data_IF_754498429654
#
_entry.id   IF_754498429654
#
_cell.length_a   1.000
_cell.length_b   1.000
_cell.length_c   1.000
_cell.angle_alpha   90.00
_cell.angle_beta   90.00
_cell.angle_gamma   90.00
#
_symmetry.space_group_name_H-M   'P 1'
#
loop_
_entity.id
_entity.type
_entity.pdbx_description
1 polymer ?
#
# COMPACT_ATOMS: atom_id res chain seq x y z
N UNK A 1 -43.93 -0.19 56.34
CA UNK A 1 -43.28 0.24 55.49
C UNK A 1 -42.29 -0.52 54.72
N UNK A 2 -42.69 -1.52 53.87
CA UNK A 2 -41.91 -2.74 53.18
C UNK A 2 -41.43 -1.74 52.10
N UNK A 3 -39.90 -2.10 51.91
CA UNK A 3 -39.37 -1.92 50.65
C UNK A 3 -38.35 -2.84 50.06
N UNK A 4 -39.15 -3.67 49.24
CA UNK A 4 -38.61 -4.77 48.83
C UNK A 4 -37.06 -4.58 47.91
N UNK A 5 -36.31 -4.55 48.27
CA UNK A 5 -34.86 -4.68 46.95
C UNK A 5 -34.95 -6.31 46.33
N UNK A 6 -35.28 -6.19 44.93
CA UNK A 6 -35.39 -6.97 43.93
C UNK A 6 -34.01 -7.08 42.99
N UNK A 7 -33.02 -8.12 43.34
CA UNK A 7 -32.30 -8.09 42.53
C UNK A 7 -32.45 -9.34 41.88
N UNK A 8 -32.10 -8.93 40.56
CA UNK A 8 -31.67 -9.88 39.53
C UNK A 8 -30.02 -10.30 38.76
N UNK A 9 -30.10 -11.64 38.71
CA UNK A 9 -28.85 -11.85 38.22
C UNK A 9 -28.75 -11.77 37.05
N UNK A 10 -27.88 -11.32 35.63
CA UNK A 10 -27.60 -11.72 34.72
C UNK A 10 -26.33 -12.22 34.32
N UNK A 11 -26.49 -13.67 34.16
CA UNK A 11 -25.93 -14.75 33.60
C UNK A 11 -25.63 -14.47 32.63
N UNK A 12 -24.50 -14.32 31.72
CA UNK A 12 -24.17 -13.99 30.65
C UNK A 12 -22.84 -14.19 30.42
N UNK A 13 -21.85 -15.03 30.62
CA UNK A 13 -20.34 -15.28 29.96
C UNK A 13 -20.66 -15.57 28.79
N UNK A 14 -19.98 -14.90 27.89
CA UNK A 14 -19.53 -14.66 26.31
C UNK A 14 -18.42 -15.03 25.98
N UNK A 15 -17.87 -16.30 26.47
CA UNK A 15 -16.86 -16.72 25.80
C UNK A 15 -16.26 -16.73 24.06
N UNK A 16 -15.43 -15.43 24.14
CA UNK A 16 -15.28 -15.47 22.30
C UNK A 16 -13.76 -16.59 22.30
N UNK A 17 -13.90 -17.79 21.28
CA UNK A 17 -12.69 -18.17 20.92
C UNK A 17 -12.62 -17.59 19.49
N UNK A 18 -11.08 -17.13 20.58
CA UNK A 18 -10.08 -16.77 19.11
C UNK A 18 -9.68 -17.85 18.79
N UNK A 19 -9.44 -18.21 17.58
CA UNK A 19 -8.68 -19.25 16.61
C UNK A 19 -7.95 -18.61 16.22
N UNK A 20 -6.37 -19.33 16.59
CA UNK A 20 -5.44 -19.17 16.04
C UNK A 20 -4.93 -19.55 15.09
N UNK A 21 -4.92 -19.30 13.60
CA UNK A 21 -4.26 -20.87 12.88
C UNK A 21 -3.05 -20.20 12.73
N UNK A 22 -2.06 -21.17 13.49
CA UNK A 22 -0.67 -21.23 13.27
C UNK A 22 -0.34 -21.82 11.89
N UNK A 23 -0.08 -20.82 10.72
CA UNK A 23 0.58 -21.46 9.68
C UNK A 23 2.30 -22.13 9.98
N UNK A 24 2.53 -22.99 9.90
CA UNK A 24 4.28 -23.45 10.29
C UNK A 24 4.23 -23.34 8.64
N UNK A 25 5.10 -22.49 8.59
CA UNK A 25 5.98 -22.46 6.72
C UNK A 25 7.13 -23.37 6.45
N UNK A 26 7.35 -24.17 5.55
CA UNK A 26 8.24 -24.68 5.42
C UNK A 26 9.67 -23.91 5.39
N UNK A 27 10.66 -24.92 5.71
CA UNK A 27 12.31 -24.31 5.76
C UNK A 27 12.71 -24.46 4.51
N UNK A 28 12.87 -23.62 3.42
CA UNK A 28 13.36 -22.90 2.54
C UNK A 28 15.19 -23.96 3.09
N UNK A 29 15.70 -24.76 1.87
CA UNK A 29 16.80 -25.33 2.12
C UNK A 29 17.96 -24.52 1.36
N UNK A 30 18.84 -23.66 2.17
CA UNK A 30 19.87 -22.53 1.42
C UNK A 30 20.35 -23.58 0.20
N UNK A 31 20.27 -22.89 -1.32
CA UNK A 31 21.20 -23.35 -1.93
C UNK A 31 22.08 -22.84 -2.18
N UNK A 32 23.45 -23.48 -2.84
CA UNK A 32 24.56 -23.08 -2.95
C UNK A 32 24.79 -22.17 -3.90
N UNK A 33 25.67 -21.53 -3.79
CA UNK A 33 25.93 -20.28 -4.93
C UNK A 33 27.13 -21.33 -5.29
N UNK A 34 27.04 -20.84 -6.83
CA UNK A 34 27.90 -21.50 -8.53
C UNK A 34 28.52 -20.08 -8.43
N UNK A 35 29.60 -20.06 -8.47
CA UNK A 35 30.57 -18.39 -9.39
C UNK A 35 30.50 -18.41 -10.62
N UNK A 36 29.89 -17.55 -11.25
CA UNK A 36 29.49 -17.45 -12.38
C UNK A 36 31.06 -16.69 -12.81
N UNK A 37 32.00 -17.78 -13.87
CA UNK A 37 33.12 -16.44 -14.38
C UNK A 37 32.71 -15.26 -15.37
N UNK A 38 32.76 -14.51 -15.22
CA UNK A 38 32.93 -13.69 -16.30
C UNK A 38 34.43 -13.44 -17.02
N UNK A 39 34.01 -13.59 -18.49
CA UNK A 39 35.53 -13.55 -19.20
C UNK A 39 35.20 -11.83 -19.41
N UNK A 40 36.56 -11.18 -19.19
CA UNK A 40 36.37 -9.71 -19.47
C UNK A 40 37.52 -9.54 -21.05
N UNK A 41 36.12 -8.75 -22.00
CA UNK A 41 36.65 -8.11 -22.79
C UNK A 41 37.42 -6.91 -23.05
N UNK A 42 38.70 -7.17 -23.19
CA UNK A 42 39.42 -5.74 -23.32
C UNK A 42 39.26 -4.95 -24.48
N UNK A 43 38.82 -3.77 -24.57
CA UNK A 43 38.35 -2.96 -25.21
C UNK A 43 40.02 -1.59 -25.47
N UNK A 44 40.01 -1.45 -26.59
CA UNK A 44 41.62 -0.63 -26.43
C UNK A 44 41.06 0.39 -26.50
N UNK A 45 41.91 1.72 -26.19
CA UNK A 45 42.03 3.12 -26.20
C UNK A 45 42.08 3.31 -27.14
N UNK A 46 41.83 4.64 -27.84
CA UNK A 46 42.15 5.61 -28.74
C UNK A 46 42.40 6.45 -28.19
N UNK A 47 43.52 7.16 -27.91
CA UNK A 47 43.61 9.26 -28.12
C UNK A 47 43.04 9.85 -28.94
N UNK A 48 42.17 10.56 -29.08
CA UNK A 48 42.40 11.69 -30.23
C UNK A 48 42.14 13.31 -29.03
N UNK A 49 43.81 14.05 -28.85
CA UNK A 49 43.38 15.65 -28.56
C UNK A 49 42.10 16.16 -29.43
N UNK A 50 41.61 17.14 -28.99
CA UNK A 50 41.12 18.58 -29.79
C UNK A 50 40.47 19.77 -28.53
N UNK A 51 41.50 20.70 -28.63
CA UNK A 51 40.95 22.19 -27.96
C UNK A 51 39.69 22.65 -29.01
N UNK A 52 39.05 23.30 -27.84
CA UNK A 52 38.26 24.80 -28.72
C UNK A 52 37.05 24.66 -29.07
N UNK A 53 36.09 25.42 -27.82
CA UNK A 53 35.24 26.49 -28.20
C UNK A 53 33.55 26.48 -28.52
N UNK A 54 32.68 26.80 -28.28
CA UNK A 54 31.97 27.46 -28.21
C UNK A 54 30.72 27.35 -29.12
N UNK A 55 29.08 27.49 -28.38
CA UNK A 55 27.79 27.59 -28.69
C UNK A 55 26.89 26.58 -29.16
N UNK A 56 26.20 26.39 -28.40
CA UNK A 56 24.99 25.95 -28.30
C UNK A 56 24.13 26.51 -30.14
N UNK A 57 23.13 25.27 -30.83
CA UNK A 57 21.67 25.82 -30.48
C UNK A 57 20.63 24.35 -30.15
N UNK A 58 19.76 24.92 -30.16
CA UNK A 58 18.18 24.65 -29.92
C UNK A 58 18.09 22.94 -30.38
N UNK A 59 16.88 22.31 -29.40
CA UNK A 59 16.15 21.75 -30.22
C UNK A 59 16.36 20.44 -31.22
N UNK A 60 15.94 19.55 -30.74
CA UNK A 60 15.30 18.43 -31.32
C UNK A 60 14.96 17.27 -30.87
N UNK A 61 13.86 17.09 -30.42
CA UNK A 61 12.96 15.31 -29.99
C UNK A 61 13.27 14.10 -30.66
N UNK A 62 14.20 13.30 -30.21
CA UNK A 62 14.17 12.15 -30.83
C UNK A 62 13.86 11.05 -29.77
N UNK A 63 12.70 10.24 -30.33
CA UNK A 63 11.97 9.57 -29.46
C UNK A 63 12.45 7.97 -30.14
N UNK A 64 13.01 7.38 -29.61
CA UNK A 64 13.76 6.12 -29.67
C UNK A 64 12.80 5.26 -29.29
N UNK A 65 11.81 4.58 -30.31
CA UNK A 65 10.47 3.53 -29.68
C UNK A 65 11.98 2.34 -30.04
N UNK A 66 12.19 1.62 -28.32
CA UNK A 66 13.25 0.36 -29.07
C UNK A 66 11.76 -0.57 -28.48
N UNK A 67 11.37 -1.48 -29.59
CA UNK A 67 10.92 -2.93 -29.69
C UNK A 67 11.78 -3.83 -28.80
N UNK A 68 11.19 -4.18 -27.62
CA UNK A 68 11.84 -5.38 -27.41
C UNK A 68 10.65 -6.80 -27.41
N UNK A 69 11.16 -7.46 -28.85
CA UNK A 69 10.58 -8.26 -28.90
C UNK A 69 10.89 -9.43 -27.75
N UNK A 70 9.76 -10.13 -26.50
CA UNK A 70 9.81 -10.51 -25.42
C UNK A 70 9.76 -12.13 -26.09
N UNK A 71 9.92 -12.93 -26.49
CA UNK A 71 10.07 -14.64 -26.94
C UNK A 71 9.55 -14.92 -25.36
N UNK A 72 7.87 -15.11 -25.40
CA UNK A 72 7.36 -15.91 -24.23
C UNK A 72 7.92 -17.39 -24.32
N UNK A 73 8.63 -18.33 -24.09
CA UNK A 73 8.56 -19.33 -23.88
C UNK A 73 7.50 -20.26 -22.97
N UNK A 74 6.06 -20.81 -24.02
CA UNK A 74 5.42 -21.45 -23.20
C UNK A 74 5.69 -22.47 -22.39
N UNK A 75 5.37 -22.62 -21.32
CA UNK A 75 5.16 -23.95 -20.07
C UNK A 75 4.28 -24.37 -20.45
N UNK A 76 4.23 -26.02 -20.82
CA UNK A 76 3.64 -27.16 -20.77
C UNK A 76 2.85 -27.00 -19.74
N UNK A 77 1.16 -26.80 -19.57
CA UNK A 77 0.08 -27.26 -18.52
C UNK A 77 -0.11 -28.54 -18.57
N UNK A 78 0.21 -29.62 -18.18
CA UNK A 78 -0.19 -31.09 -18.14
C UNK A 78 -1.99 -31.20 -18.02
N UNK A 79 -2.50 -31.73 -18.74
CA UNK A 79 -3.94 -31.86 -18.83
C UNK A 79 -4.46 -33.08 -17.93
N UNK A 80 -4.32 -33.22 -16.50
CA UNK A 80 -5.09 -33.59 -15.88
C UNK A 80 -6.03 -32.98 -15.06
N UNK A 81 -7.41 -32.96 -15.98
CA UNK A 81 -8.65 -32.59 -15.82
C UNK A 81 -9.59 -34.11 -15.44
N UNK A 82 -9.53 -34.63 -14.05
CA UNK A 82 -10.50 -34.92 -13.04
C UNK A 82 -11.86 -34.12 -12.77
N UNK A 83 -12.88 -34.55 -13.86
CA UNK A 83 -14.62 -34.26 -13.91
C UNK A 83 -14.94 -35.02 -12.58
N UNK A 84 -15.27 -34.78 -11.88
CA UNK A 84 -16.14 -35.45 -11.30
C UNK A 84 -17.51 -35.34 -11.09
N UNK A 85 -18.02 -36.57 -11.87
CA UNK A 85 -19.58 -36.59 -12.34
C UNK A 85 -20.78 -35.97 -11.01
N UNK A 86 -21.77 -35.31 -10.98
CA UNK A 86 -22.42 -35.16 -10.17
C UNK A 86 -23.65 -36.45 -10.19
N UNK A 87 -23.74 -37.20 -9.02
CA UNK A 87 -25.09 -38.09 -9.40
C UNK A 87 -26.04 -37.17 -8.68
N UNK A 88 -27.41 -38.05 -9.84
CA UNK A 88 -28.86 -37.44 -9.65
C UNK A 88 -29.54 -38.05 -8.72
N UNK A 89 -30.66 -37.23 -8.22
CA UNK A 89 -31.86 -37.82 -7.77
C UNK A 89 -31.73 -37.95 -6.15
N UNK A 90 -32.27 -37.35 -5.43
CA UNK A 90 -34.02 -38.50 -5.34
C UNK A 90 -35.46 -37.32 -4.85
N UNK A 91 -36.25 -37.39 -5.64
CA UNK A 91 -37.84 -36.89 -5.45
C UNK A 91 -38.41 -36.62 -4.26
N UNK A 92 -38.38 -35.30 -3.51
CA UNK A 92 -39.18 -35.46 -2.19
C UNK A 92 -40.91 -34.96 -2.46
N UNK A 93 -41.34 -36.50 -2.02
CA UNK A 93 -42.64 -36.54 -1.97
C UNK A 93 -43.27 -35.72 -1.69
N UNK A 94 -44.43 -34.40 -2.43
CA UNK A 94 -45.49 -33.83 -1.56
C UNK A 94 -46.84 -34.86 -0.86
N UNK A 95 -46.22 -34.39 0.46
CA UNK A 95 -47.33 -34.96 1.18
C UNK A 95 -48.95 -34.08 1.72
N UNK A 96 -49.87 -33.90 0.90
CA UNK A 96 -50.82 -33.27 1.37
C UNK A 96 -51.71 -33.59 2.14
N UNK A 97 -51.47 -33.27 3.59
CA UNK A 97 -53.27 -33.32 4.94
C UNK A 97 -53.83 -32.18 5.01
N UNK A 98 -54.79 -32.25 4.63
CA UNK A 98 -55.90 -31.47 5.11
C UNK A 98 -56.33 -31.63 6.40
N UNK A 99 -56.40 -30.77 7.21
CA UNK A 99 -57.44 -30.49 8.07
C UNK A 99 -58.24 -29.09 8.31
N UNK A 100 -59.30 -29.02 8.09
CA UNK A 100 -60.10 -27.94 8.37
C UNK A 100 -60.51 -27.88 10.02
N UNK A 101 -59.92 -26.83 10.49
CA UNK A 101 -60.49 -26.60 11.81
C UNK A 101 -61.23 -24.86 12.21
N UNK A 102 -62.37 -24.49 11.77
CA UNK A 102 -63.38 -24.02 12.02
C UNK A 102 -63.02 -23.34 13.73
N UNK A 103 -62.16 -22.34 14.08
CA UNK A 103 -62.31 -22.06 14.92
C UNK A 103 -62.56 -20.23 14.96
N UNK A 104 -63.52 -19.51 15.04
CA UNK A 104 -64.30 -18.63 15.15
C UNK A 104 -63.76 -17.68 16.34
N UNK A 105 -62.78 -16.97 15.20
CA UNK A 105 -62.20 -16.25 16.66
C UNK A 105 -62.14 -14.66 16.08
N UNK A 106 -62.85 -13.40 16.99
CA UNK A 106 -63.23 -12.06 17.10
C UNK A 106 -62.42 -11.45 16.21
N UNK A 107 -61.83 -11.33 14.70
CA UNK A 107 -61.20 -10.23 14.00
C UNK A 107 -61.36 -8.97 14.95
N UNK A 108 -60.66 -8.77 15.86
CA UNK A 108 -60.38 -7.05 16.00
C UNK A 108 -59.07 -7.31 14.71
N UNK A 109 -59.10 -6.38 14.08
CA UNK A 109 -57.69 -6.16 12.92
C UNK A 109 -57.71 -5.03 13.87
N UNK A 110 -56.53 -5.54 14.78
CA UNK A 110 -55.37 -4.55 15.15
C UNK A 110 -54.65 -4.30 13.81
N UNK A 111 -54.84 -3.50 13.56
CA UNK A 111 -53.65 -2.55 12.48
C UNK A 111 -52.80 -2.46 12.88
N UNK A 112 -51.61 -3.85 12.92
CA UNK A 112 -50.39 -3.73 12.96
C UNK A 112 -49.87 -2.29 11.98
N UNK A 113 -49.41 -1.44 12.60
CA UNK A 113 -49.04 -0.43 12.47
C UNK A 113 -47.58 -0.98 12.28
N UNK A 114 -47.12 -1.17 11.09
CA UNK A 114 -46.09 -1.71 10.38
C UNK A 114 -45.09 -0.36 10.70
N UNK A 115 -44.69 -0.43 11.35
CA UNK A 115 -43.46 1.02 11.18
C UNK A 115 -42.35 0.03 10.75
N UNK A 116 -42.29 0.62 9.21
CA UNK A 116 -41.42 0.08 8.47
C UNK A 116 -39.88 1.15 9.54
N UNK A 117 -39.32 0.23 9.73
CA UNK A 117 -37.89 1.14 10.30
C UNK A 117 -37.03 1.71 9.19
N UNK A 118 -37.28 3.06 8.93
CA UNK A 118 -36.90 3.81 8.15
C UNK A 118 -34.96 3.11 8.51
N UNK A 119 -34.52 2.33 7.88
CA UNK A 119 -33.02 2.18 8.00
C UNK A 119 -32.35 2.97 7.23
N UNK A 120 -31.38 3.75 7.78
CA UNK A 120 -30.65 4.66 6.89
C UNK A 120 -30.12 4.43 6.04
N UNK A 121 -29.86 4.80 4.55
CA UNK A 121 -29.24 4.21 3.47
C UNK A 121 -27.82 3.81 3.57
N UNK A 122 -27.05 4.84 4.91
CA UNK A 122 -25.79 4.37 4.54
C UNK A 122 -25.54 2.92 5.66
N UNK A 123 -26.59 3.13 6.57
CA UNK A 123 -26.42 1.94 7.71
C UNK A 123 -26.75 0.72 6.72
N UNK A 124 -27.49 0.46 6.00
CA UNK A 124 -27.79 -0.25 5.16
C UNK A 124 -26.76 -0.53 4.33
N UNK A 125 -26.15 -0.11 3.43
CA UNK A 125 -24.72 -0.20 3.08
C UNK A 125 -23.51 -1.01 3.75
N UNK A 126 -23.48 -0.01 4.93
CA UNK A 126 -22.51 -0.43 6.06
C UNK A 126 -22.88 -2.64 6.58
N UNK A 127 -24.28 -2.92 6.37
CA UNK A 127 -24.78 -3.97 6.86
C UNK A 127 -24.65 -5.18 5.72
N UNK A 128 -23.96 -4.07 4.32
CA UNK A 128 -24.45 -5.14 3.10
C UNK A 128 -22.43 -5.35 3.12
N UNK A 129 -21.80 -3.86 3.18
CA UNK A 129 -20.72 -4.31 3.14
C UNK A 129 -20.12 -5.76 4.17
N UNK A 130 -20.68 -5.71 5.25
CA UNK A 130 -20.12 -6.85 6.55
C UNK A 130 -20.73 -8.01 5.78
N UNK A 131 -22.15 -7.78 5.80
CA UNK A 131 -22.53 -9.50 4.96
C UNK A 131 -22.16 -10.29 3.60
N UNK A 132 -21.49 -9.22 2.57
CA UNK A 132 -21.67 -9.86 1.28
C UNK A 132 -19.88 -10.53 1.75
N UNK A 133 -19.80 -10.37 2.76
CA UNK A 133 -17.59 -10.77 2.96
C UNK A 133 -17.16 -9.86 1.83
N UNK A 134 -17.30 -9.00 1.06
CA UNK A 134 -16.99 -8.31 -0.32
C UNK A 134 -15.49 -8.07 -0.19
N UNK A 135 -14.91 -7.93 1.34
CA UNK A 135 -13.80 -7.28 1.48
C UNK A 135 -12.69 -8.42 1.75
N UNK A 136 -12.29 -8.70 0.88
CA UNK A 136 -10.95 -10.36 1.17
C UNK A 136 -9.84 -9.52 1.58
N UNK A 137 -9.06 -10.34 1.71
CA UNK A 137 -7.71 -10.39 2.43
C UNK A 137 -7.03 -9.91 1.23
N UNK A 138 -6.10 -9.13 1.25
CA UNK A 138 -5.29 -8.13 2.36
C UNK A 138 -6.13 -7.10 2.72
N UNK A 139 -7.20 -7.06 2.90
CA UNK A 139 -7.65 -5.87 3.46
C UNK A 139 -8.75 -6.22 4.48
N UNK A 140 -8.70 -5.32 5.69
CA UNK A 140 -9.35 -5.26 6.80
C UNK A 140 -10.78 -4.27 7.20
N UNK A 141 -11.64 -4.73 7.46
CA UNK A 141 -12.84 -3.92 7.49
C UNK A 141 -12.65 -3.70 9.22
N UNK A 142 -12.98 -2.23 9.39
CA UNK A 142 -13.48 -1.79 10.71
C UNK A 142 -14.51 -1.24 10.93
N UNK A 143 -15.20 -1.84 11.34
CA UNK A 143 -16.55 -1.94 11.55
C UNK A 143 -17.38 -1.01 12.64
N UNK A 144 -16.80 -0.90 14.09
CA UNK A 144 -16.54 0.44 15.13
C UNK A 144 -17.02 1.86 14.80
N UNK A 145 -16.45 2.58 13.66
CA UNK A 145 -16.71 3.20 13.01
C UNK A 145 -17.92 4.22 12.59
N UNK A 146 -18.04 5.04 12.76
CA UNK A 146 -19.54 6.12 12.51
C UNK A 146 -19.51 5.87 10.53
N UNK A 147 -18.26 5.68 9.98
CA UNK A 147 -17.61 5.83 8.70
C UNK A 147 -17.62 4.37 8.19
N UNK A 148 -17.86 3.42 6.72
CA UNK A 148 -16.91 2.56 6.55
C UNK A 148 -15.45 2.39 6.27
N UNK A 149 -14.88 1.68 7.00
CA UNK A 149 -13.17 1.51 6.68
C UNK A 149 -12.81 0.70 6.98
N UNK A 150 -11.83 0.84 5.09
CA UNK A 150 -11.30 -0.47 4.72
C UNK A 150 -9.66 -0.17 4.58
N UNK A 151 -9.05 -0.89 5.61
CA UNK A 151 -7.51 -0.71 6.25
C UNK A 151 -6.87 -1.88 5.10
N UNK A 152 -5.49 -1.34 4.29
CA UNK A 152 -4.44 -2.40 4.40
C UNK A 152 -3.63 -1.99 5.35
N UNK A 153 -2.86 -3.28 6.60
CA UNK A 153 -2.31 -3.11 7.07
C UNK A 153 -0.45 -3.88 6.53
N UNK A 154 0.25 -3.13 6.95
CA UNK A 154 2.25 -3.94 6.87
C UNK A 154 1.98 -4.96 6.95
N UNK A 155 2.32 -6.24 6.60
CA UNK A 155 3.11 -7.83 7.50
C UNK A 155 3.85 -7.18 8.61
N UNK A 156 3.62 -6.32 9.76
CA UNK A 156 4.80 -6.65 10.58
C UNK A 156 4.47 -7.31 12.27
N UNK A 157 5.15 -8.23 12.60
CA UNK A 157 4.67 -8.73 13.89
C UNK A 157 4.83 -8.31 14.96
N UNK A 158 5.75 -7.24 14.83
CA UNK A 158 5.99 -6.08 16.19
C UNK A 158 4.89 -4.85 16.40
N UNK A 159 4.51 -4.55 15.01
CA UNK A 159 3.64 -3.48 15.33
C UNK A 159 2.55 -3.26 14.41
N UNK A 160 1.25 -2.59 14.09
CA UNK A 160 0.29 -2.97 13.41
C UNK A 160 0.61 -1.49 12.63
N UNK A 161 1.05 -1.14 10.78
CA UNK A 161 1.10 -0.23 10.55
C UNK A 161 -0.21 -0.22 9.54
N UNK A 162 -0.76 1.28 9.16
CA UNK A 162 -1.48 1.37 8.70
C UNK A 162 -0.60 1.73 7.20
N UNK A 163 -1.08 0.87 6.07
CA UNK A 163 -0.20 1.35 4.81
C UNK A 163 -1.22 1.93 3.82
N UNK A 164 -2.39 1.85 3.53
CA UNK A 164 -3.71 2.42 3.60
C UNK A 164 -4.98 2.09 4.06
N UNK A 165 -5.24 3.49 4.02
CA UNK A 165 -6.94 2.91 4.20
C UNK A 165 -7.94 4.00 3.46
N UNK A 166 -9.23 3.39 2.96
CA UNK A 166 -10.08 3.56 2.24
C UNK A 166 -11.22 4.28 3.14
N UNK A 167 -11.74 5.38 3.51
CA UNK A 167 -13.22 5.81 4.17
C UNK A 167 -13.96 6.36 3.27
N UNK A 168 -15.22 5.81 3.51
CA UNK A 168 -16.71 6.19 3.10
C UNK A 168 -17.81 6.50 4.16
N UNK A 169 -17.49 8.28 3.97
CA UNK A 169 -18.58 8.75 4.92
C UNK A 169 -19.75 8.66 4.54
N UNK A 170 -20.87 8.91 5.21
CA UNK A 170 -22.04 9.01 5.46
C UNK A 170 -22.85 9.70 4.03
N UNK A 171 -22.14 10.63 3.70
CA UNK A 171 -21.83 11.20 2.55
C UNK A 171 -22.12 10.30 1.16
N UNK A 172 -21.63 9.23 0.81
CA UNK A 172 -21.23 8.23 0.15
C UNK A 172 -19.56 8.33 -0.42
N UNK A 173 -19.51 9.72 0.06
CA UNK A 173 -17.93 9.90 -0.37
C UNK A 173 -16.68 9.60 -0.03
N UNK A 174 -15.88 8.57 -1.13
CA UNK A 174 -14.46 8.21 -0.69
C UNK A 174 -13.52 9.07 -0.18
N UNK A 175 -12.78 8.83 0.73
CA UNK A 175 -11.11 9.41 0.62
C UNK A 175 -9.83 8.00 0.79
N UNK A 176 -9.02 7.99 0.04
CA UNK A 176 -8.24 7.52 0.27
C UNK A 176 -7.06 8.08 1.47
N UNK A 177 -6.31 7.43 2.09
CA UNK A 177 -5.34 7.91 2.57
C UNK A 177 -4.18 6.94 2.43
N UNK A 178 -3.14 7.20 1.94
CA UNK A 178 -1.82 6.70 1.95
C UNK A 178 -0.87 7.04 3.46
N UNK A 179 -0.36 6.14 4.27
CA UNK A 179 0.47 7.08 5.41
C UNK A 179 -0.06 7.99 6.09
N UNK A 180 -1.53 8.07 6.59
CA UNK A 180 -2.07 8.86 6.84
C UNK A 180 -2.34 10.32 5.87
N UNK A 181 -1.74 10.49 4.85
CA UNK A 181 -1.81 11.50 4.15
C UNK A 181 -2.99 11.30 3.01
N UNK A 182 -4.09 12.13 3.17
CA UNK A 182 -4.93 11.70 1.73
C UNK A 182 -4.43 12.24 0.78
N UNK A 183 -5.22 11.41 -0.45
CA UNK A 183 -4.71 11.33 -1.60
C UNK A 183 -5.68 12.57 -2.47
N UNK A 184 -5.20 12.98 -3.22
CA UNK A 184 -5.96 14.30 -3.76
C UNK A 184 -7.01 13.74 -4.57
N UNK A 185 -8.12 14.23 -4.96
CA UNK A 185 -9.22 13.73 -5.74
C UNK A 185 -8.76 14.19 -7.15
N UNK A 186 -8.03 14.91 -7.67
CA UNK A 186 -7.32 14.91 -8.59
C UNK A 186 -6.35 13.54 -9.64
N UNK A 187 -6.13 12.57 -8.39
CA UNK A 187 -5.25 11.81 -8.84
C UNK A 187 -5.93 10.66 -9.69
N UNK A 188 -4.62 9.85 -10.60
CA UNK A 188 -5.55 9.05 -11.37
C UNK A 188 -5.97 8.05 -11.33
N UNK A 189 -6.11 7.33 -9.74
CA UNK A 189 -6.95 6.74 -8.84
C UNK A 189 -8.68 6.65 -9.01
N UNK A 190 -8.51 7.68 -9.19
CA UNK A 190 -10.13 8.19 -9.46
C UNK A 190 -11.04 7.90 -10.53
N UNK A 191 -10.06 8.22 -11.73
CA UNK A 191 -10.51 8.45 -13.34
C UNK A 191 -11.31 6.92 -13.73
N UNK A 192 -12.67 7.21 -13.79
CA UNK A 192 -13.51 5.70 -14.33
C UNK A 192 -14.17 4.93 -12.73
N UNK A 193 -13.93 5.87 -11.57
CA UNK A 193 -14.81 5.50 -10.90
C UNK A 193 -15.72 6.27 -10.44
N UNK A 194 -17.02 5.76 -9.83
CA UNK A 194 -18.03 6.40 -9.45
C UNK A 194 -17.58 7.51 -8.51
N UNK A 195 -18.10 8.58 -8.45
CA UNK A 195 -18.50 9.81 -7.32
C UNK A 195 -18.67 9.50 -5.97
N UNK A 196 -19.62 8.06 -6.18
CA UNK A 196 -20.52 8.44 -4.97
C UNK A 196 -20.99 6.63 -4.66
N UNK A 197 -20.34 5.67 -3.80
CA UNK A 197 -19.91 4.42 -3.14
C UNK A 197 -21.25 4.62 -2.26
N UNK A 198 -22.18 4.43 -2.93
CA UNK A 198 -23.75 3.77 -2.59
C UNK A 198 -23.86 2.69 -2.40
N UNK A 199 -22.67 1.62 -2.73
CA UNK A 199 -23.31 0.29 -3.52
C UNK A 199 -21.85 -0.36 -3.15
N UNK A 200 -22.51 -2.13 -2.59
CA UNK A 200 -21.09 -2.74 -2.50
C UNK A 200 -20.03 -3.01 -3.82
N UNK A 201 -20.69 -3.03 -4.80
CA UNK A 201 -20.30 -3.05 -6.10
C UNK A 201 -19.03 -1.68 -6.63
N UNK A 202 -19.25 -0.77 -6.15
CA UNK A 202 -18.52 0.30 -6.30
C UNK A 202 -17.82 0.30 -5.46
N UNK A 203 -17.95 0.03 -4.02
CA UNK A 203 -16.91 -0.48 -3.27
C UNK A 203 -15.47 -1.60 -3.90
N UNK A 204 -15.89 -2.81 -4.33
CA UNK A 204 -15.41 -3.41 -4.76
C UNK A 204 -14.73 -3.45 -6.23
N UNK A 205 -15.44 -2.24 -6.47
CA UNK A 205 -14.02 -1.69 -8.17
C UNK A 205 -13.41 -0.65 -7.90
N UNK A 206 -13.47 -0.23 -6.38
CA UNK A 206 -12.21 0.61 -6.00
C UNK A 206 -11.15 -0.05 -5.42
N UNK A 207 -11.33 -1.33 -4.80
CA UNK A 207 -10.52 -1.84 -4.32
C UNK A 207 -9.66 -2.73 -4.99
N UNK A 208 -10.46 -3.26 -6.04
CA UNK A 208 -10.11 -4.16 -7.42
C UNK A 208 -8.90 -3.02 -8.15
N UNK A 209 -9.40 -1.49 -8.07
CA UNK A 209 -8.41 -0.32 -8.67
C UNK A 209 -7.32 -0.25 -8.15
N UNK A 210 -7.21 -0.02 -6.62
CA UNK A 210 -6.19 -0.02 -5.91
C UNK A 210 -5.30 -1.48 -5.98
N UNK A 211 -5.77 -2.45 -6.27
CA UNK A 211 -4.58 -3.62 -6.81
C UNK A 211 -3.73 -3.18 -7.39
N UNK A 212 -4.08 -2.58 -8.26
CA UNK A 212 -3.39 -1.85 -9.78
C UNK A 212 -1.89 -1.07 -9.16
N UNK A 213 -2.04 -0.50 -7.75
CA UNK A 213 -1.49 0.51 -7.37
C UNK A 213 -0.37 0.27 -6.30
N UNK A 214 0.79 0.45 -6.05
CA UNK A 214 1.55 0.67 -5.28
C UNK A 214 1.58 1.67 -4.23
N UNK A 215 2.20 1.78 -3.30
CA UNK A 215 2.54 2.80 -2.17
C UNK A 215 3.92 3.20 -2.81
N UNK A 216 3.91 4.26 -3.46
CA UNK A 216 5.72 4.57 -4.08
C UNK A 216 6.50 4.79 -2.46
N UNK A 217 7.72 4.28 -2.70
CA UNK A 217 9.02 3.68 -1.31
C UNK A 217 9.44 4.93 -1.23
N UNK A 218 9.78 6.11 -2.08
CA UNK A 218 10.27 7.34 -1.77
C UNK A 218 11.70 6.68 -1.83
N UNK A 219 12.47 7.54 -1.08
CA UNK A 219 14.42 7.24 -0.53
C UNK A 219 14.00 6.57 0.39
N UNK A 220 14.69 5.51 0.53
CA UNK A 220 14.47 4.73 1.92
C UNK A 220 16.22 4.39 2.29
N UNK A 221 17.11 4.50 1.42
CA UNK A 221 18.57 4.27 1.80
C UNK A 221 19.23 4.81 3.23
N UNK A 222 19.68 4.58 3.68
CA UNK A 222 20.17 5.24 5.09
C UNK A 222 21.33 6.74 4.44
N UNK A 223 21.75 6.58 3.44
CA UNK A 223 23.24 7.26 3.71
C UNK A 223 22.12 8.57 2.72
N UNK A 224 21.25 7.99 2.18
CA UNK A 224 20.39 9.04 1.41
C UNK A 224 19.38 9.88 2.34
N UNK A 225 18.83 9.13 3.07
CA UNK A 225 18.33 9.40 4.82
C UNK A 225 18.79 10.38 5.22
N UNK A 226 19.97 10.42 5.36
CA UNK A 226 21.13 10.96 6.12
C UNK A 226 21.13 12.74 5.63
N UNK A 227 20.65 13.36 4.58
CA UNK A 227 20.82 14.43 4.55
C UNK A 227 19.62 15.66 4.74
N UNK A 228 18.88 14.96 5.15
CA UNK A 228 17.43 15.11 5.62
C UNK A 228 16.70 14.73 7.00
N UNK A 229 16.46 15.80 8.02
CA UNK A 229 16.61 15.90 9.10
C UNK A 229 15.26 15.22 9.20
N UNK A 230 14.52 14.69 9.89
CA UNK A 230 12.61 13.98 10.23
C UNK A 230 11.96 15.72 10.32
N UNK A 231 11.05 15.19 9.63
CA UNK A 231 9.93 16.63 9.91
C UNK A 231 10.16 18.00 9.27
N UNK A 232 11.91 18.06 8.75
CA UNK A 232 11.96 19.61 7.99
C UNK A 232 12.29 19.20 6.49
N UNK A 233 11.60 20.16 5.38
CA UNK A 233 11.69 20.36 4.26
C UNK A 233 12.60 20.60 4.03
N UNK A 234 13.53 20.00 2.87
CA UNK A 234 14.61 20.37 2.12
C UNK A 234 14.60 21.44 1.28
N UNK A 235 15.13 22.87 1.70
CA UNK A 235 14.94 23.86 0.33
C UNK A 235 16.15 23.58 -0.29
N UNK A 236 16.54 23.84 -1.26
CA UNK A 236 17.61 24.01 -2.12
C UNK A 236 18.14 25.54 -1.90
N UNK A 237 19.00 25.33 -1.31
CA UNK A 237 20.06 26.72 -1.56
C UNK A 237 20.34 27.52 -2.50
N UNK A 238 19.71 27.00 -3.42
CA UNK A 238 20.20 27.55 -5.11
C UNK A 238 18.59 27.79 -5.14
N UNK A 239 18.02 29.01 -5.65
CA UNK A 239 17.15 29.17 -6.12
C UNK A 239 15.96 28.87 -7.45
N UNK A 240 16.41 27.66 -7.40
CA UNK A 240 15.61 26.54 -8.59
C UNK A 240 14.36 26.10 -7.83
N UNK A 241 13.43 25.93 -7.81
CA UNK A 241 12.14 26.07 -7.56
C UNK A 241 11.97 24.54 -6.72
N UNK A 242 12.60 23.53 -7.30
CA UNK A 242 12.03 22.29 -7.86
C UNK A 242 12.32 20.60 -7.06
N UNK A 243 12.93 20.84 -6.02
CA UNK A 243 13.09 19.79 -5.43
C UNK A 243 13.42 19.65 -3.91
N UNK A 244 11.59 20.21 -3.03
CA UNK A 244 11.41 19.78 -1.80
C UNK A 244 11.21 17.98 -1.29
N UNK A 245 11.70 18.10 -0.46
CA UNK A 245 11.79 16.40 -0.26
C UNK A 245 11.59 16.72 1.86
N UNK A 246 10.67 15.37 1.76
CA UNK A 246 10.46 15.78 3.60
C UNK A 246 10.74 13.85 3.93
N UNK A 247 11.24 13.46 5.08
CA UNK A 247 11.31 12.24 5.98
C UNK A 247 10.05 12.03 6.76
N UNK A 248 9.36 11.04 6.21
CA UNK A 248 8.43 10.51 6.86
C UNK A 248 9.25 10.00 8.25
N UNK A 249 7.81 9.98 8.94
CA UNK A 249 7.96 9.38 10.54
C UNK A 249 7.76 8.17 10.15
N UNK A 250 8.47 7.25 11.68
CA UNK A 250 8.03 5.45 11.28
C UNK A 250 7.00 4.85 11.17
N UNK A 251 7.07 3.83 10.07
CA UNK A 251 5.76 3.52 9.73
C UNK A 251 6.13 1.87 9.47
N UNK A 252 7.44 1.04 9.64
CA UNK A 252 7.78 0.00 9.75
C UNK A 252 7.33 -0.46 8.46
N UNK A 253 7.54 -0.34 7.64
CA UNK A 253 7.14 -0.54 6.32
C UNK A 253 7.89 -1.54 5.59
N UNK A 254 7.19 -2.50 5.10
CA UNK A 254 7.83 -3.43 4.06
C UNK A 254 7.08 -4.00 3.05
N UNK A 255 7.86 -4.29 1.99
CA UNK A 255 8.03 -4.22 0.63
C UNK A 255 9.49 -5.23 -0.23
N UNK A 256 8.54 -6.68 -0.24
CA UNK A 256 9.21 -7.72 -0.28
C UNK A 256 10.38 -7.93 0.06
N UNK A 257 11.38 -7.84 0.04
CA UNK A 257 12.46 -8.48 1.17
C UNK A 257 13.01 -6.98 2.08
N UNK A 258 12.53 -5.84 1.56
CA UNK A 258 12.92 -4.81 2.05
C UNK A 258 12.26 -4.14 2.95
N UNK A 259 12.47 -4.01 4.38
CA UNK A 259 12.31 -3.59 5.24
C UNK A 259 12.47 -1.82 5.79
N UNK A 260 11.88 -0.56 5.72
CA UNK A 260 12.48 0.32 6.24
C UNK A 260 10.98 0.99 6.99
N UNK A 261 11.71 1.28 8.10
CA UNK A 261 11.02 2.47 9.58
C UNK A 261 10.95 3.55 8.32
N UNK A 262 11.66 4.48 7.69
CA UNK A 262 11.49 5.92 7.24
C UNK A 262 11.60 6.17 5.76
N UNK A 263 11.20 7.16 5.13
CA UNK A 263 11.87 7.10 3.89
C UNK A 263 10.98 8.74 3.33
N UNK A 264 12.62 8.87 2.87
CA UNK A 264 12.61 10.52 2.39
C UNK A 264 11.76 10.64 0.96
N UNK A 265 10.29 11.56 1.07
CA UNK A 265 9.71 11.72 -0.68
C UNK A 265 9.67 13.22 -1.12
N UNK A 266 9.32 13.61 -2.06
CA UNK A 266 9.13 14.23 -2.70
C UNK A 266 8.08 15.43 -2.17
N UNK A 267 7.54 16.52 -1.83
CA UNK A 267 6.46 17.29 -1.28
C UNK A 267 5.33 16.91 -2.51
N UNK A 268 5.80 16.75 -3.73
CA UNK A 268 4.93 16.72 -4.39
C UNK A 268 5.05 14.74 -5.50
N UNK A 269 4.91 13.87 -4.49
CA UNK A 269 4.96 12.27 -4.36
C UNK A 269 3.62 12.25 -4.56
N UNK A 270 3.10 11.64 -5.62
CA UNK A 270 2.01 10.92 -6.03
C UNK A 270 1.17 9.93 -5.33
N UNK A 271 1.93 9.59 -3.83
CA UNK A 271 2.19 8.79 -2.91
C UNK A 271 1.52 7.03 -3.59
N UNK A 272 0.30 7.18 -4.37
CA UNK A 272 0.09 5.48 -5.13
C UNK A 272 0.70 5.59 -6.68
N UNK A 273 1.31 4.81 -7.49
CA UNK A 273 1.93 4.51 -8.09
C UNK A 273 1.65 3.29 -8.63
N UNK A 274 1.41 2.99 -10.07
CA UNK A 274 1.79 2.47 -11.13
C UNK A 274 3.29 1.70 -11.37
N UNK A 275 3.98 0.95 -10.23
CA UNK A 275 5.54 0.62 -10.13
C UNK A 275 5.54 1.14 -8.62
N UNK A 276 7.45 1.21 -8.49
CA UNK A 276 7.80 1.04 -7.19
C UNK A 276 8.30 2.42 -6.65
N UNK A 277 8.29 3.89 -7.35
CA UNK A 277 8.61 5.45 -6.94
C UNK A 277 8.05 5.89 -8.52
N UNK A 278 7.45 7.47 -7.35
CA UNK A 278 6.88 7.85 -8.36
C UNK A 278 8.31 9.03 -9.28
N UNK A 279 7.72 9.94 -10.50
CA UNK A 279 8.74 10.34 -11.04
C UNK A 279 9.31 11.85 -9.88
N UNK A 280 8.28 12.49 -9.27
CA UNK A 280 9.13 13.14 -8.22
C UNK A 280 10.05 12.73 -7.23
N UNK A 281 9.65 11.45 -7.14
CA UNK A 281 10.61 11.45 -5.95
C UNK A 281 11.91 10.09 -6.19
N UNK A 282 11.96 10.02 -7.52
CA UNK A 282 13.48 9.65 -8.78
C UNK A 282 14.14 10.87 -9.08
N UNK A 283 13.44 11.91 -9.41
CA UNK A 283 13.89 12.92 -9.23
C UNK A 283 14.71 13.72 -8.02
N UNK A 284 14.22 13.68 -7.18
CA UNK A 284 14.70 14.00 -5.44
C UNK A 284 15.83 13.23 -5.35
N UNK A 285 15.62 11.56 -5.83
CA UNK A 285 16.67 10.92 -5.53
C UNK A 285 18.27 11.05 -6.22
N UNK A 286 17.89 12.04 -7.43
CA UNK A 286 19.14 12.28 -8.51
C UNK A 286 19.65 13.16 -7.56
N UNK A 287 19.21 14.30 -6.98
CA UNK A 287 19.65 15.48 -6.59
C UNK A 287 20.36 15.01 -4.87
N UNK A 288 19.93 14.36 -4.14
CA UNK A 288 20.37 13.14 -2.97
C UNK A 288 21.56 12.77 -3.56
N UNK A 289 21.61 11.82 -4.19
CA UNK A 289 22.75 11.59 -5.22
C UNK A 289 24.08 12.46 -5.19
N UNK A 290 23.65 13.29 -6.17
CA UNK A 290 24.63 14.47 -6.34
C UNK A 290 24.68 15.05 -5.46
N UNK A 291 23.94 15.34 -4.17
CA UNK A 291 24.48 15.82 -2.82
C UNK A 291 25.66 15.35 -2.24
N UNK A 292 25.61 13.95 -2.01
CA UNK A 292 26.31 12.87 -1.31
C UNK A 292 27.79 12.50 -1.94
N UNK A 293 27.76 13.03 -3.29
CA UNK A 293 28.97 13.13 -4.37
C UNK A 293 29.57 14.20 -3.65
N UNK A 294 28.60 15.42 -3.99
CA UNK A 294 29.63 16.68 -3.41
C UNK A 294 29.67 16.85 -2.15
N UNK A 295 29.85 16.04 -1.20
CA UNK A 295 30.09 16.09 0.12
C UNK A 295 31.13 15.18 0.08
N UNK A 296 31.36 13.90 -0.17
CA UNK A 296 32.03 12.94 -0.22
C UNK A 296 33.67 13.58 -1.05
N UNK A 297 33.32 14.24 -2.14
CA UNK A 297 34.49 15.09 -2.77
C UNK A 297 35.00 16.07 -1.82
N UNK A 298 34.03 16.54 -0.79
CA UNK A 298 34.68 18.02 -0.19
C UNK A 298 35.47 17.40 1.07
N UNK A 299 35.17 16.27 0.99
CA UNK A 299 35.46 15.15 2.49
C UNK A 299 37.00 15.06 1.66
N UNK A 300 37.10 14.44 0.74
CA UNK A 300 38.31 14.02 -0.19
C UNK A 300 39.39 15.18 0.01
N UNK A 301 38.86 16.20 -0.69
CA UNK A 301 39.51 17.46 -0.33
C UNK A 301 40.29 18.12 0.32
N UNK A 302 39.33 18.02 1.80
CA UNK A 302 39.87 18.47 3.05
C UNK A 302 40.95 17.57 3.50
N UNK A 303 40.75 16.41 3.30
CA UNK A 303 42.19 15.32 4.00
C UNK A 303 43.28 15.38 3.03
N UNK A 304 43.00 15.46 1.99
CA UNK A 304 44.51 15.41 0.65
C UNK A 304 45.25 17.28 1.10
N UNK A 305 44.22 18.30 1.65
CA UNK A 305 45.39 19.80 1.98
C UNK A 305 45.37 19.69 3.25
N UNK A 306 45.56 18.06 4.63
CA UNK A 306 46.42 18.78 5.38
C UNK A 306 47.97 18.54 5.30
N UNK A 307 48.08 19.94 5.45
CA UNK A 307 50.06 20.18 5.07
C UNK A 307 50.35 19.28 6.35
N UNK A 308 51.66 18.92 5.03
CA UNK A 308 52.70 17.69 5.85
C UNK A 308 53.53 18.80 6.81
N UNK A 309 52.96 18.69 7.92
CA UNK A 309 53.58 19.03 9.20
C UNK A 309 54.50 18.37 9.46
N UNK A 310 55.44 18.22 8.42
CA UNK A 310 57.30 17.56 8.75
C UNK A 310 57.56 19.10 9.97
N UNK A 311 57.26 17.97 11.62
CA UNK A 311 57.75 18.43 12.77
C UNK A 311 59.15 18.17 12.74
N UNK A 312 60.04 19.13 12.08
CA UNK A 312 61.32 19.68 12.11
C UNK A 312 61.46 19.96 13.89
N UNK A 313 61.65 18.13 14.24
CA UNK A 313 61.93 18.41 16.24
C UNK A 313 63.45 18.61 16.03
N UNK A 314 63.96 19.86 16.05
CA UNK A 314 65.41 20.44 15.93
C UNK A 314 65.28 20.16 17.57
N UNK A 315 66.15 19.18 18.06
CA UNK A 315 66.19 18.93 19.79
C UNK A 315 67.33 20.28 19.67
N UNK A 316 67.47 21.44 20.97
CA UNK A 316 68.71 21.68 21.11
C UNK A 316 69.96 21.04 22.32
N UNK A 317 70.92 20.90 21.37
CA UNK A 317 71.64 20.38 22.76
C UNK A 317 72.64 21.60 23.53
#
# INVERSE_FOLDING_TARGET
MDMSNHYMPCRGICVEKCIYIIARMPKLRKRRDVPSQRKRKKVQSTDLHNDHSYSMPNEDIVQLCLKEEVEVRGERIDPDFTLYTAEPLEDIECTSLTYQEEVAIDMIEETECVTSSYTDPFDKLKQDVVQSGCISSPYVLDTTSDSIKIMLLYPSAERISVKLNVMINRDFFAKVFVHRIQLSQDHDLWIGLPRVFDSVKHIQTLLMKLQSYSVCTGNFEADLMAFIPVGTPVESAEGSASSQGFREGDFEAVKGTISYSSTVRSMNCLLLVQGNRCSPCTQLRRVLISRKHRREEKERKSKENIPNLRYDCRYPL
#
